data_IF_935318312195
#
_entry.id   IF_935318312195
#
_cell.length_a   1.000
_cell.length_b   1.000
_cell.length_c   1.000
_cell.angle_alpha   90.00
_cell.angle_beta   90.00
_cell.angle_gamma   90.00
#
_symmetry.space_group_name_H-M   'P 1'
#
loop_
_entity.id
_entity.type
_entity.pdbx_description
1 polymer ?
#
# COMPACT_ATOMS: atom_id res chain seq x y z
N UNK A 1 -13.74 43.76 -23.89
CA UNK A 1 -13.25 42.98 -22.64
C UNK A 1 -14.27 42.84 -21.81
N UNK A 2 -14.83 41.73 -21.66
CA UNK A 2 -15.56 41.18 -20.95
C UNK A 2 -14.82 39.88 -19.96
N UNK A 3 -14.26 40.20 -18.45
CA UNK A 3 -14.06 39.15 -18.01
C UNK A 3 -15.15 38.52 -18.04
N UNK A 4 -14.93 37.26 -18.58
CA UNK A 4 -15.82 35.92 -17.86
C UNK A 4 -15.00 35.60 -16.77
N UNK A 5 -15.53 35.73 -15.80
CA UNK A 5 -15.10 34.32 -14.85
C UNK A 5 -14.83 33.28 -14.88
N UNK A 6 -13.55 32.61 -15.15
CA UNK A 6 -13.84 31.17 -15.46
C UNK A 6 -14.91 30.32 -14.39
N UNK A 7 -15.91 29.32 -14.45
CA UNK A 7 -16.61 28.69 -13.83
C UNK A 7 -15.74 27.85 -12.72
N UNK A 8 -15.94 28.48 -11.14
CA UNK A 8 -15.41 28.18 -10.46
C UNK A 8 -15.89 26.45 -10.03
N UNK A 9 -15.09 25.70 -10.41
CA UNK A 9 -15.14 23.69 -10.20
C UNK A 9 -16.07 23.98 -8.52
N UNK A 10 -16.89 23.05 -8.22
CA UNK A 10 -17.85 22.68 -7.30
C UNK A 10 -16.50 22.32 -6.00
N UNK A 11 -16.36 23.13 -5.00
CA UNK A 11 -15.44 22.86 -3.66
C UNK A 11 -14.78 21.39 -3.32
N UNK A 12 -16.42 20.53 -4.17
CA UNK A 12 -16.33 19.28 -3.53
C UNK A 12 -15.28 18.43 -3.71
N UNK A 13 -14.36 17.33 -3.05
CA UNK A 13 -13.77 16.70 -3.58
C UNK A 13 -14.52 15.20 -4.51
N UNK A 14 -13.54 14.94 -5.27
CA UNK A 14 -14.45 13.39 -5.90
C UNK A 14 -13.64 12.15 -5.81
N UNK A 15 -14.25 11.04 -6.14
CA UNK A 15 -13.70 9.98 -5.74
C UNK A 15 -13.65 8.94 -6.83
N UNK A 16 -12.39 8.46 -7.25
CA UNK A 16 -12.23 7.93 -8.37
C UNK A 16 -12.08 6.14 -7.78
N UNK A 17 -13.21 5.37 -7.96
CA UNK A 17 -13.47 4.14 -7.89
C UNK A 17 -13.16 3.24 -8.69
N UNK A 18 -12.51 2.34 -8.95
CA UNK A 18 -12.27 1.03 -9.66
C UNK A 18 -12.09 -0.01 -9.33
N UNK A 19 -12.81 -1.16 -10.00
CA UNK A 19 -12.38 -2.55 -9.23
C UNK A 19 -10.36 -2.85 -9.55
N UNK A 20 -10.30 -2.59 -10.52
CA UNK A 20 -8.71 -2.51 -11.13
C UNK A 20 -8.27 -1.40 -11.52
N UNK A 21 -6.47 -0.74 -10.70
CA UNK A 21 -6.14 0.07 -10.69
C UNK A 21 -4.99 0.22 -11.45
N UNK A 22 -4.71 -1.69 -11.94
CA UNK A 22 -3.47 -1.42 -12.79
C UNK A 22 -3.86 -0.69 -14.41
N UNK A 23 -4.39 -0.80 -14.37
CA UNK A 23 -5.12 0.31 -15.94
C UNK A 23 -4.67 1.54 -15.97
N UNK A 24 -5.10 2.17 -14.81
CA UNK A 24 -5.12 3.54 -14.56
C UNK A 24 -3.74 3.89 -14.66
N UNK A 25 -3.06 3.11 -13.13
CA UNK A 25 -1.48 3.59 -13.09
C UNK A 25 -0.63 3.55 -14.42
N UNK A 26 -0.79 2.28 -15.54
CA UNK A 26 -0.07 2.20 -16.78
C UNK A 26 -0.48 3.31 -17.54
N UNK A 27 -1.78 4.15 -17.42
CA UNK A 27 -2.50 5.18 -18.58
C UNK A 27 -1.35 6.01 -18.36
N UNK A 28 -0.68 6.54 -17.04
CA UNK A 28 -0.14 7.28 -17.02
C UNK A 28 1.03 7.62 -17.60
N UNK A 29 1.79 6.08 -17.67
CA UNK A 29 3.08 6.21 -18.47
C UNK A 29 3.16 6.10 -20.20
N UNK A 30 1.68 6.28 -20.57
CA UNK A 30 1.84 6.03 -21.55
C UNK A 30 0.90 7.25 -22.84
N UNK A 31 1.91 8.12 -22.50
CA UNK A 31 1.38 9.23 -23.73
C UNK A 31 3.02 8.91 -24.70
N UNK A 32 2.48 8.89 -25.99
CA UNK A 32 3.71 8.82 -27.10
C UNK A 32 4.12 10.06 -27.46
N UNK A 33 3.76 11.49 -26.28
CA UNK A 33 4.12 12.73 -27.36
C UNK A 33 4.39 13.19 -25.60
N UNK A 34 5.42 12.97 -24.55
CA UNK A 34 5.89 13.48 -23.83
C UNK A 34 5.06 14.11 -22.54
N UNK A 35 3.92 13.96 -22.30
CA UNK A 35 2.88 13.85 -21.00
C UNK A 35 3.02 13.29 -20.08
N UNK A 36 3.27 13.35 -18.93
CA UNK A 36 2.27 12.36 -18.10
C UNK A 36 1.63 12.91 -17.09
N UNK A 37 0.60 12.32 -16.91
CA UNK A 37 -0.88 12.71 -16.29
C UNK A 37 -0.41 12.74 -14.53
N UNK A 38 1.00 12.11 -14.13
CA UNK A 38 1.66 12.26 -12.42
C UNK A 38 1.47 13.69 -12.09
N UNK A 39 1.95 14.53 -12.47
CA UNK A 39 1.74 15.81 -11.29
C UNK A 39 0.37 16.29 -11.37
N UNK A 40 -0.41 16.11 -12.41
CA UNK A 40 -2.01 16.42 -11.64
C UNK A 40 -2.47 15.45 -10.49
N UNK A 41 -2.04 14.04 -10.28
CA UNK A 41 -2.35 13.09 -9.52
C UNK A 41 -1.62 13.72 -7.93
N UNK A 42 -0.38 14.20 -8.24
CA UNK A 42 0.49 14.46 -7.02
C UNK A 42 -0.15 15.69 -6.88
N UNK A 43 -0.96 16.75 -7.46
CA UNK A 43 -1.42 17.66 -7.16
C UNK A 43 -2.91 17.48 -6.27
N UNK A 44 -3.32 16.57 -6.84
CA UNK A 44 -5.09 16.21 -6.72
C UNK A 44 -4.62 15.47 -5.16
N UNK A 45 -3.61 14.34 -4.46
CA UNK A 45 -3.14 13.79 -3.53
C UNK A 45 -2.57 15.58 -2.45
N UNK A 46 -1.98 16.47 -3.05
CA UNK A 46 -2.18 17.45 -2.42
C UNK A 46 -3.46 18.34 -1.81
N UNK A 47 -4.68 18.63 -2.75
CA UNK A 47 -5.42 19.33 -2.34
C UNK A 47 -5.28 20.79 -2.88
N UNK A 48 -4.05 20.74 -3.69
CA UNK A 48 -3.39 21.74 -4.45
C UNK A 48 -4.38 22.60 -5.66
N UNK A 49 -4.66 23.97 -5.85
CA UNK A 49 -4.88 24.03 -7.12
C UNK A 49 -4.49 24.13 -8.66
N UNK A 50 -5.33 23.73 -9.61
CA UNK A 50 -4.98 23.29 -10.93
C UNK A 50 -5.63 23.97 -11.81
N UNK A 51 -4.68 24.40 -12.98
CA UNK A 51 -5.47 25.04 -13.95
C UNK A 51 -4.62 24.62 -15.42
N UNK A 52 -6.48 23.78 -16.27
CA UNK A 52 -6.01 23.27 -17.35
C UNK A 52 -6.41 24.13 -18.59
N UNK A 53 -5.47 24.34 -19.50
CA UNK A 53 -5.71 24.75 -20.80
C UNK A 53 -5.70 23.65 -21.89
N UNK A 54 -6.32 23.88 -22.39
CA UNK A 54 -6.66 23.20 -24.03
C UNK A 54 -6.95 23.82 -25.09
N UNK A 55 -6.72 24.01 -26.32
CA UNK A 55 -6.65 24.75 -27.43
C UNK A 55 -8.12 24.29 -27.19
N UNK A 56 -8.77 25.73 -27.93
CA UNK A 56 -10.02 25.91 -28.60
C UNK A 56 -11.37 25.61 -27.16
N UNK A 57 -10.70 25.39 -25.81
CA UNK A 57 -11.53 25.61 -24.83
C UNK A 57 -11.07 26.82 -23.77
N UNK A 58 -12.03 27.58 -23.36
CA UNK A 58 -12.25 28.20 -22.25
C UNK A 58 -10.51 27.29 -20.61
N UNK A 59 -10.18 28.54 -19.95
CA UNK A 59 -9.12 27.51 -19.96
C UNK A 59 -9.95 27.42 -17.87
N UNK A 60 -9.79 26.17 -17.75
CA UNK A 60 -10.65 25.83 -16.28
C UNK A 60 -9.54 26.10 -15.26
N UNK A 61 -10.12 26.50 -14.25
CA UNK A 61 -9.36 26.64 -12.65
C UNK A 61 -10.14 25.79 -11.87
N UNK A 62 -9.60 25.07 -11.05
CA UNK A 62 -9.89 24.10 -9.59
C UNK A 62 -9.06 24.82 -8.69
N UNK A 63 -9.40 25.67 -8.11
CA UNK A 63 -8.68 26.14 -6.03
C UNK A 63 -8.48 24.83 -5.51
N UNK A 64 -9.39 23.76 -5.36
CA UNK A 64 -9.02 22.79 -4.39
C UNK A 64 -9.17 21.38 -5.51
N UNK A 65 -7.84 21.07 -6.10
CA UNK A 65 -8.30 19.46 -6.45
C UNK A 65 -8.19 18.55 -5.79
N UNK A 66 -9.28 18.21 -5.17
CA UNK A 66 -8.90 16.82 -4.19
C UNK A 66 -9.94 15.79 -4.68
N UNK A 67 -8.83 14.45 -4.97
CA UNK A 67 -9.39 13.30 -5.41
C UNK A 67 -8.84 12.36 -4.84
N UNK A 68 -10.02 11.43 -4.20
CA UNK A 68 -9.68 10.44 -3.58
C UNK A 68 -9.74 9.21 -4.68
N UNK A 69 -8.89 8.29 -4.48
CA UNK A 69 -8.54 7.14 -5.15
C UNK A 69 -8.57 5.56 -4.25
N UNK A 70 -10.03 5.18 -5.13
CA UNK A 70 -9.97 3.70 -4.18
C UNK A 70 -10.28 2.92 -5.33
N UNK A 71 -9.52 1.31 -4.96
CA UNK A 71 -9.58 0.40 -5.53
C UNK A 71 -8.62 -0.54 -5.59
N UNK A 72 -9.24 -1.78 -6.59
CA UNK A 72 -7.97 -3.46 -6.73
C UNK A 72 -6.89 -3.07 -7.06
N UNK A 73 -5.81 -3.93 -6.64
CA UNK A 73 -4.94 -3.85 -8.12
C UNK A 73 -4.25 -5.64 -7.46
N UNK A 74 -4.32 -6.43 -8.75
CA UNK A 74 -3.63 -7.27 -8.77
C UNK A 74 -1.96 -7.81 -7.95
N UNK A 75 -1.86 -8.17 -7.19
CA UNK A 75 -0.30 -8.13 -6.82
C UNK A 75 1.10 -8.42 -7.65
N UNK A 76 0.71 -9.18 -8.77
CA UNK A 76 1.68 -9.26 -9.78
C UNK A 76 1.56 -7.90 -10.66
N UNK A 77 0.86 -7.39 -10.76
CA UNK A 77 0.47 -6.11 -11.92
C UNK A 77 0.93 -5.13 -11.35
N UNK A 78 0.57 -5.03 -9.57
CA UNK A 78 1.44 -3.72 -8.51
C UNK A 78 3.12 -4.33 -8.55
N UNK A 79 3.09 -5.61 -8.49
CA UNK A 79 4.80 -5.55 -9.00
C UNK A 79 5.45 -5.52 -10.30
N UNK A 80 4.72 -5.30 -10.96
CA UNK A 80 5.24 -5.01 -12.45
C UNK A 80 4.99 -3.71 -12.81
N UNK A 81 4.58 -2.87 -11.70
CA UNK A 81 4.31 -1.52 -12.16
C UNK A 81 5.93 -0.88 -11.05
N UNK A 82 6.11 -1.79 -10.31
CA UNK A 82 7.47 -1.15 -8.59
C UNK A 82 8.33 -1.12 -9.75
N UNK A 83 9.03 -2.58 -10.74
CA UNK A 83 9.55 -3.11 -11.20
C UNK A 83 10.08 -1.67 -12.47
N UNK A 84 9.46 -1.28 -12.66
CA UNK A 84 9.25 -0.39 -14.14
C UNK A 84 9.17 1.19 -13.79
N UNK A 85 8.88 1.57 -12.40
CA UNK A 85 9.07 2.40 -12.52
C UNK A 85 10.05 3.57 -11.52
N UNK A 86 10.93 4.39 -12.05
CA UNK A 86 12.48 5.64 -11.69
C UNK A 86 12.05 5.83 -10.43
N UNK A 87 10.20 6.24 -10.46
CA UNK A 87 10.53 7.23 -9.47
C UNK A 87 8.92 6.32 -8.74
N UNK A 88 9.07 6.52 -7.28
CA UNK A 88 7.77 6.02 -6.49
C UNK A 88 7.52 6.98 -5.63
N UNK A 89 7.42 8.20 -6.29
CA UNK A 89 6.51 8.91 -5.47
C UNK A 89 4.93 8.83 -5.49
N UNK A 90 4.36 8.64 -6.51
CA UNK A 90 2.82 8.66 -6.30
C UNK A 90 2.46 7.26 -6.05
N UNK A 91 3.15 6.31 -5.91
CA UNK A 91 3.09 4.94 -5.30
C UNK A 91 3.35 4.91 -3.99
N UNK A 92 4.17 5.70 -3.41
CA UNK A 92 4.12 5.77 -1.67
C UNK A 92 3.34 6.44 -1.16
N UNK A 93 2.26 7.45 -1.70
CA UNK A 93 0.99 7.98 -1.25
C UNK A 93 -0.23 6.76 -1.34
N UNK A 94 -0.40 5.50 -1.99
CA UNK A 94 -1.26 5.11 -1.44
C UNK A 94 -0.94 4.02 -0.52
N UNK A 95 -2.18 3.61 0.23
CA UNK A 95 -2.08 2.60 1.36
C UNK A 95 -2.79 1.64 1.21
N UNK A 96 -1.33 1.01 0.89
CA UNK A 96 -1.78 -0.56 0.23
C UNK A 96 -2.48 -1.52 1.41
N UNK A 97 -3.47 -1.95 1.31
CA UNK A 97 -4.43 -3.19 2.10
C UNK A 97 -4.48 -4.58 1.75
N UNK A 98 -3.85 -5.71 2.33
CA UNK A 98 -3.64 -6.72 2.36
C UNK A 98 -3.75 -7.94 2.90
N UNK A 99 -5.14 -8.06 3.61
CA UNK A 99 -5.69 -8.66 5.03
C UNK A 99 -5.58 -9.98 4.44
N UNK A 100 -5.14 -11.03 5.16
CA UNK A 100 -5.40 -12.16 5.14
C UNK A 100 -6.79 -12.55 4.82
N UNK A 101 -6.69 -13.66 3.85
CA UNK A 101 -8.12 -14.53 3.21
C UNK A 101 -9.15 -14.60 4.55
N UNK A 102 -10.38 -13.84 4.04
CA UNK A 102 -11.47 -14.43 5.38
C UNK A 102 -11.71 -15.45 5.34
N UNK A 103 -12.18 -16.36 6.05
CA UNK A 103 -12.83 -17.39 6.33
C UNK A 103 -13.70 -17.11 5.22
N UNK A 104 -13.96 -18.51 4.35
CA UNK A 104 -15.26 -18.92 3.44
C UNK A 104 -16.66 -19.10 4.49
N UNK A 105 -17.64 -17.87 4.71
CA UNK A 105 -18.58 -18.26 4.99
C UNK A 105 -19.86 -17.18 4.44
N UNK A 106 -21.12 -17.54 4.81
CA UNK A 106 -22.49 -17.16 4.27
C UNK A 106 -22.56 -15.83 5.16
N UNK A 107 -22.51 -14.47 4.12
CA UNK A 107 -22.65 -13.04 4.67
C UNK A 107 -23.95 -13.44 5.71
N UNK A 108 -23.46 -12.93 7.05
CA UNK A 108 -25.12 -12.75 8.19
C UNK A 108 -25.12 -11.41 8.93
N UNK A 109 -24.11 -10.63 8.29
CA UNK A 109 -24.19 -9.63 8.76
C UNK A 109 -25.12 -8.63 7.45
N UNK A 110 -26.03 -7.79 7.41
CA UNK A 110 -26.39 -6.72 6.56
C UNK A 110 -25.88 -5.45 6.92
N UNK A 111 -25.86 -4.94 6.05
CA UNK A 111 -25.54 -3.53 6.20
C UNK A 111 -26.69 -2.33 6.59
N UNK A 112 -26.28 -1.39 7.96
CA UNK A 112 -27.13 -0.76 8.13
C UNK A 112 -27.02 0.81 7.31
N UNK A 113 -28.11 0.43 6.51
CA UNK A 113 -28.08 1.66 4.89
C UNK A 113 -28.43 2.93 5.81
N UNK A 114 -29.46 3.25 7.21
CA UNK A 114 -29.66 4.04 7.65
C UNK A 114 -28.43 5.03 8.45
N UNK A 115 -27.72 3.85 8.97
CA UNK A 115 -26.53 4.63 9.53
C UNK A 115 -25.72 5.00 8.56
N UNK A 116 -25.54 4.11 7.41
CA UNK A 116 -24.66 4.90 6.38
C UNK A 116 -24.86 6.36 5.72
N UNK A 117 -26.35 6.25 5.21
CA UNK A 117 -27.19 7.64 5.01
C UNK A 117 -26.84 8.71 5.69
N UNK A 118 -27.48 8.53 7.05
CA UNK A 118 -27.15 9.32 8.10
C UNK A 118 -25.69 10.10 8.53
N UNK A 119 -24.74 9.17 8.27
CA UNK A 119 -23.10 9.25 8.40
C UNK A 119 -22.65 9.86 7.36
N UNK A 120 -23.36 9.63 6.07
CA UNK A 120 -22.87 10.20 4.52
C UNK A 120 -23.53 11.63 4.87
N UNK A 121 -24.39 11.81 4.62
CA UNK A 121 -25.49 13.15 5.00
C UNK A 121 -24.95 14.12 6.04
N UNK A 122 -24.27 13.39 7.33
CA UNK A 122 -23.51 14.83 7.54
C UNK A 122 -22.38 15.04 7.23
N UNK A 123 -21.49 14.29 6.61
CA UNK A 123 -20.31 14.70 6.23
C UNK A 123 -20.91 15.85 5.02
N UNK A 124 -21.64 15.62 4.08
CA UNK A 124 -22.04 16.50 2.80
C UNK A 124 -22.69 18.10 3.26
N UNK A 125 -22.76 17.97 4.71
CA UNK A 125 -23.59 19.05 5.29
C UNK A 125 -22.56 20.02 5.74
N UNK A 126 -21.17 19.48 5.98
CA UNK A 126 -20.16 20.32 6.19
C UNK A 126 -19.52 21.67 5.45
N UNK A 127 -19.81 22.82 5.70
CA UNK A 127 -19.18 23.69 4.96
C UNK A 127 -18.73 24.62 5.23
N UNK A 128 -17.85 25.28 3.76
CA UNK A 128 -16.64 26.01 4.33
C UNK A 128 -17.21 27.44 4.58
N UNK A 129 -16.31 28.02 5.92
CA UNK A 129 -15.91 29.55 6.06
C UNK A 129 -15.51 30.11 4.77
N UNK A 130 -16.20 31.55 4.85
CA UNK A 130 -16.08 32.31 3.69
C UNK A 130 -14.73 33.09 3.85
N UNK A 131 -13.93 33.63 3.48
CA UNK A 131 -12.40 34.61 3.91
C UNK A 131 -13.38 35.93 3.89
N UNK A 132 -11.98 37.17 3.76
CA UNK A 132 -12.66 38.76 3.79
C UNK A 132 -13.10 39.09 2.35
N UNK A 133 -12.75 38.08 1.52
CA UNK A 133 -13.37 38.52 -0.12
C UNK A 133 -14.06 37.60 -0.74
N UNK A 134 -14.90 36.83 -0.07
CA UNK A 134 -16.16 36.50 -0.26
C UNK A 134 -16.02 34.88 -0.74
N UNK A 135 -15.21 34.42 -0.92
CA UNK A 135 -14.23 33.57 -1.11
C UNK A 135 -14.19 31.96 -0.19
N UNK A 136 -14.98 30.54 -0.67
CA UNK A 136 -15.08 29.74 0.56
C UNK A 136 -13.64 29.14 0.54
N UNK A 137 -13.36 29.17 1.72
CA UNK A 137 -11.93 28.14 2.02
C UNK A 137 -11.99 26.94 2.92
N UNK A 138 -11.15 26.24 3.00
CA UNK A 138 -11.30 24.94 4.54
C UNK A 138 -11.12 25.62 5.46
N UNK A 139 -11.93 24.84 6.21
CA UNK A 139 -11.69 25.17 7.73
C UNK A 139 -10.26 24.45 8.66
N UNK A 140 -9.54 25.32 8.82
CA UNK A 140 -8.48 24.65 9.49
C UNK A 140 -8.50 24.24 11.03
N UNK A 141 -8.56 22.78 11.19
CA UNK A 141 -8.49 22.13 12.44
C UNK A 141 -7.16 21.74 12.97
N UNK A 142 -6.70 22.93 14.27
CA UNK A 142 -5.20 23.07 14.72
C UNK A 142 -4.88 21.77 15.55
N UNK A 143 -4.14 21.22 16.24
CA UNK A 143 -3.70 20.41 16.69
C UNK A 143 -3.15 21.13 18.35
N UNK A 144 -4.13 19.87 19.75
CA UNK A 144 -4.04 20.35 20.58
C UNK A 144 -2.30 19.55 21.31
N UNK A 145 -2.13 20.84 22.46
CA UNK A 145 -0.26 21.10 22.20
C UNK A 145 -0.09 19.20 22.25
N UNK A 146 -0.61 18.54 23.38
CA UNK A 146 0.26 17.13 23.30
C UNK A 146 0.29 16.50 22.52
N UNK A 147 -1.10 16.58 21.50
CA UNK A 147 -1.06 15.61 20.17
C UNK A 147 0.11 16.08 19.05
N UNK A 148 0.57 17.34 19.57
CA UNK A 148 1.63 17.76 18.72
C UNK A 148 3.06 17.26 19.36
N UNK A 149 3.03 16.79 20.84
CA UNK A 149 3.96 16.41 21.44
C UNK A 149 4.28 14.54 20.80
N UNK A 150 3.37 14.05 20.66
CA UNK A 150 2.83 12.81 20.06
C UNK A 150 3.30 12.66 18.87
N UNK A 151 2.97 13.88 17.80
CA UNK A 151 3.39 13.96 16.28
C UNK A 151 5.17 13.78 16.01
N UNK A 152 5.50 14.86 16.82
CA UNK A 152 7.17 14.43 17.50
C UNK A 152 8.02 13.63 17.61
N UNK A 153 7.03 12.89 18.64
CA UNK A 153 7.83 11.08 18.93
C UNK A 153 7.21 10.01 17.89
N UNK A 154 6.30 10.29 17.03
CA UNK A 154 6.01 9.57 15.86
C UNK A 154 7.02 9.71 14.96
N UNK A 155 7.18 11.03 14.66
CA UNK A 155 8.03 11.73 13.65
C UNK A 155 9.45 10.80 13.72
N UNK A 156 9.87 11.23 14.94
CA UNK A 156 11.39 10.00 15.16
C UNK A 156 10.83 8.45 15.20
N UNK A 157 10.09 7.80 15.62
CA UNK A 157 9.28 6.63 15.41
C UNK A 157 9.95 5.98 13.48
N UNK A 158 8.89 7.22 13.06
CA UNK A 158 9.54 6.95 11.54
C UNK A 158 10.44 7.05 10.86
N UNK A 159 11.41 8.16 11.74
CA UNK A 159 12.77 8.07 11.25
C UNK A 159 13.84 6.53 11.76
N UNK A 160 13.63 5.93 12.58
CA UNK A 160 13.90 4.77 13.02
C UNK A 160 13.31 3.11 12.03
N UNK A 161 12.53 3.76 11.68
CA UNK A 161 11.87 2.92 10.36
C UNK A 161 12.54 2.63 9.11
N UNK A 162 12.38 3.77 8.69
CA UNK A 162 13.65 3.83 7.64
C UNK A 162 14.65 3.75 7.22
N UNK A 163 15.30 3.18 8.75
CA UNK A 163 16.67 2.74 8.45
C UNK A 163 16.80 1.11 8.02
N UNK A 164 15.46 0.37 8.26
CA UNK A 164 15.33 -0.74 7.90
C UNK A 164 14.69 -1.21 6.47
N UNK A 165 14.47 -0.08 5.86
CA UNK A 165 13.57 -0.23 4.42
C UNK A 165 13.84 0.83 3.29
N UNK A 166 13.86 0.00 2.15
CA UNK A 166 14.58 0.64 1.03
C UNK A 166 13.01 0.99 -0.31
N UNK A 167 13.64 1.17 -1.57
CA UNK A 167 12.79 1.87 -2.67
C UNK A 167 11.46 2.46 -2.31
N UNK A 168 10.56 1.99 -2.72
CA UNK A 168 9.22 1.90 -2.44
C UNK A 168 8.72 2.24 -1.13
N UNK A 169 8.84 1.33 -0.18
CA UNK A 169 8.92 1.07 1.19
C UNK A 169 9.26 2.30 2.33
N UNK A 170 10.86 2.45 1.58
CA UNK A 170 11.23 3.50 2.05
C UNK A 170 10.60 4.92 1.67
N UNK A 171 9.92 5.24 0.49
CA UNK A 171 9.36 6.10 0.40
C UNK A 171 7.99 6.19 0.39
N UNK A 172 7.61 5.25 0.97
CA UNK A 172 6.18 5.24 1.80
C UNK A 172 6.54 5.51 3.40
N UNK A 173 7.29 5.09 3.99
CA UNK A 173 7.40 4.85 5.80
C UNK A 173 7.79 6.75 5.31
N UNK A 174 8.50 7.42 4.66
CA UNK A 174 8.81 8.73 4.51
C UNK A 174 7.57 9.63 4.53
N UNK A 175 6.45 8.93 4.09
CA UNK A 175 5.04 9.84 3.67
C UNK A 175 4.36 9.70 5.06
N UNK A 176 4.36 8.74 6.03
CA UNK A 176 3.94 8.35 6.70
C UNK A 176 3.33 9.69 8.06
N UNK A 177 4.44 10.44 8.45
CA UNK A 177 4.22 11.77 9.25
C UNK A 177 3.02 12.61 8.69
N UNK A 178 3.15 13.00 7.36
CA UNK A 178 2.15 13.94 6.57
C UNK A 178 0.80 12.78 6.74
N UNK A 179 0.13 11.74 5.90
CA UNK A 179 -0.61 11.02 6.32
C UNK A 179 -1.27 11.03 7.27
N UNK A 180 -0.45 10.36 8.54
CA UNK A 180 -0.96 10.08 9.74
C UNK A 180 -2.08 11.53 10.44
N UNK A 181 -1.26 12.82 10.12
CA UNK A 181 -2.27 14.07 10.63
C UNK A 181 -3.24 14.11 9.52
N UNK A 182 -3.62 13.32 8.32
CA UNK A 182 -4.82 13.87 7.41
C UNK A 182 -5.48 12.21 8.12
N UNK A 183 -5.71 11.12 8.34
CA UNK A 183 -6.18 10.30 8.60
C UNK A 183 -6.32 10.89 10.47
N UNK A 184 -5.34 11.06 11.12
CA UNK A 184 -6.21 11.95 12.34
C UNK A 184 -7.64 12.62 12.25
N UNK A 185 -7.75 13.24 11.34
CA UNK A 185 -8.79 14.69 11.31
C UNK A 185 -9.63 13.30 10.41
N UNK A 186 -9.74 12.22 9.50
CA UNK A 186 -10.53 11.68 8.97
C UNK A 186 -11.08 10.79 10.27
N UNK A 187 -10.32 10.06 10.57
CA UNK A 187 -11.05 9.51 12.03
C UNK A 187 -12.34 10.29 13.22
N UNK A 188 -11.34 11.33 13.21
CA UNK A 188 -12.24 12.09 14.31
C UNK A 188 -13.22 12.32 13.75
N UNK A 189 -13.84 13.01 12.10
CA UNK A 189 -14.72 13.20 11.79
C UNK A 189 -15.73 11.93 11.25
N UNK A 190 -15.07 10.44 11.68
CA UNK A 190 -15.81 9.36 11.07
C UNK A 190 -16.92 9.40 12.28
N UNK A 191 -15.99 9.73 13.40
CA UNK A 191 -16.57 9.35 14.95
C UNK A 191 -18.03 10.46 15.41
N UNK A 192 -17.55 11.97 14.60
CA UNK A 192 -18.75 12.80 14.58
C UNK A 192 -19.59 12.69 13.61
N UNK A 193 -19.17 12.13 12.39
CA UNK A 193 -20.54 11.43 11.34
C UNK A 193 -20.82 10.46 11.91
N UNK A 194 -20.40 9.23 12.62
CA UNK A 194 -21.23 7.93 13.04
C UNK A 194 -22.32 8.52 14.78
N UNK A 195 -21.71 9.88 14.88
CA UNK A 195 -22.65 10.57 16.35
C UNK A 195 -21.78 9.84 17.45
N UNK A 196 -20.47 9.14 17.26
CA UNK A 196 -19.97 8.83 19.10
C UNK A 196 -19.06 9.85 18.82
N UNK A 197 -19.24 11.35 18.80
CA UNK A 197 -18.30 12.66 19.39
C UNK A 197 -19.03 13.39 18.78
N UNK A 198 -18.60 14.54 19.46
CA UNK A 198 -19.09 15.94 18.76
C UNK A 198 -18.20 16.66 17.27
N UNK A 199 -17.93 17.34 16.58
CA UNK A 199 -17.45 17.44 15.52
C UNK A 199 -16.12 18.10 16.03
N UNK A 200 -14.84 17.53 15.64
CA UNK A 200 -13.52 17.72 15.66
C UNK A 200 -13.15 19.56 15.61
N UNK A 201 -13.01 20.06 16.25
CA UNK A 201 -12.65 21.33 16.29
C UNK A 201 -11.08 21.56 16.49
N UNK A 202 -10.50 20.42 17.04
CA UNK A 202 -9.40 20.27 17.15
C UNK A 202 -8.92 18.83 17.10
N UNK A 203 -7.63 18.26 16.92
CA UNK A 203 -7.08 17.35 16.80
C UNK A 203 -6.32 16.86 18.41
N UNK A 204 -7.13 16.02 18.90
CA UNK A 204 -6.60 15.51 20.34
C UNK A 204 -5.84 14.51 20.26
N UNK A 205 -4.86 14.63 21.45
CA UNK A 205 -4.02 13.03 21.31
C UNK A 205 -4.74 11.74 21.19
N UNK A 206 -5.65 11.55 21.56
CA UNK A 206 -6.87 10.27 20.77
C UNK A 206 -7.12 10.48 19.59
N UNK A 207 -7.48 11.39 18.78
CA UNK A 207 -7.27 11.33 17.17
C UNK A 207 -6.29 11.30 16.55
N UNK A 208 -4.92 11.63 17.29
CA UNK A 208 -3.61 11.61 16.30
C UNK A 208 -2.91 9.76 17.29
N UNK A 209 -3.51 9.71 18.04
CA UNK A 209 -3.32 8.23 18.63
C UNK A 209 -3.65 6.93 18.11
N UNK A 210 -5.03 7.07 17.63
CA UNK A 210 -5.72 6.41 16.92
C UNK A 210 -5.04 5.81 14.85
N UNK A 211 -4.62 7.34 14.48
CA UNK A 211 -4.17 7.26 13.40
C UNK A 211 -2.73 6.83 13.29
N UNK A 212 -1.97 7.33 14.41
CA UNK A 212 -0.70 6.54 14.65
C UNK A 212 -0.45 5.63 14.67
N UNK A 213 -1.67 4.71 15.54
CA UNK A 213 -1.57 3.11 15.68
C UNK A 213 -2.23 2.45 14.82
N UNK A 214 -3.12 2.80 14.00
CA UNK A 214 -3.52 2.61 12.83
C UNK A 214 -2.69 2.19 11.62
N UNK A 215 -1.59 3.59 11.49
CA UNK A 215 -0.44 3.13 10.39
C UNK A 215 0.18 2.20 10.89
N UNK A 216 1.33 2.52 12.21
CA UNK A 216 2.07 1.14 12.68
C UNK A 216 1.34 -0.41 12.37
N UNK A 217 0.18 -0.50 13.30
CA UNK A 217 -0.62 -1.78 13.40
C UNK A 217 -0.71 -2.26 12.39
N UNK A 218 -1.11 -1.15 11.26
CA UNK A 218 -1.71 -2.12 10.37
C UNK A 218 -1.30 -1.58 9.20
N UNK A 219 -1.08 -0.41 8.81
CA UNK A 219 -1.00 0.20 7.04
C UNK A 219 0.70 0.05 6.69
N UNK A 220 1.28 -0.17 7.40
CA UNK A 220 2.91 -0.45 7.29
C UNK A 220 2.89 -1.61 7.47
N UNK A 221 2.37 -2.87 8.69
CA UNK A 221 2.51 -4.37 8.07
C UNK A 221 2.09 -4.73 6.24
N UNK A 222 0.31 -3.89 5.75
CA UNK A 222 0.36 -4.16 4.82
C UNK A 222 1.37 -3.51 4.09
N UNK A 223 1.70 -2.58 3.86
CA UNK A 223 2.66 -1.83 3.18
C UNK A 223 4.04 -2.94 2.99
N UNK A 224 4.49 -3.48 3.81
CA UNK A 224 5.82 -4.03 4.06
C UNK A 224 5.61 -5.54 3.33
N UNK A 225 4.29 -6.20 3.62
CA UNK A 225 3.57 -7.30 2.49
C UNK A 225 3.30 -6.86 1.36
N UNK A 226 2.34 -6.18 0.53
CA UNK A 226 2.36 -5.71 -0.73
C UNK A 226 3.89 -5.28 -1.38
N UNK A 227 4.43 -4.68 -0.62
CA UNK A 227 6.12 -4.23 -1.23
C UNK A 227 7.31 -5.25 -1.48
N UNK A 228 7.34 -5.80 -0.17
CA UNK A 228 7.90 -7.31 -0.23
C UNK A 228 7.59 -7.94 -1.02
N UNK A 229 6.17 -8.66 -1.49
CA UNK A 229 6.05 -9.54 -2.61
C UNK A 229 6.27 -9.14 -4.24
N UNK A 230 6.40 -7.54 -3.90
CA UNK A 230 6.44 -7.08 -5.27
C UNK A 230 7.94 -7.03 -5.32
N UNK A 231 8.65 -6.64 -4.70
CA UNK A 231 10.01 -6.81 -4.38
C UNK A 231 11.15 -7.99 -4.82
N UNK A 232 10.19 -8.81 -4.13
CA UNK A 232 10.89 -10.27 -4.10
C UNK A 232 11.54 -10.81 -5.60
N UNK A 233 12.22 -11.32 -5.81
CA UNK A 233 13.17 -11.92 -7.37
C UNK A 233 12.06 -13.37 -6.82
N UNK A 234 11.89 -13.43 -8.16
CA UNK A 234 11.05 -14.74 -8.75
C UNK A 234 11.81 -15.76 -7.53
N UNK A 235 13.65 -15.90 -7.36
CA UNK A 235 13.87 -16.56 -6.22
C UNK A 235 13.60 -16.71 -4.83
N UNK A 236 13.07 -15.72 -4.30
CA UNK A 236 12.31 -15.19 -2.97
C UNK A 236 11.52 -15.67 -2.67
N UNK A 237 10.43 -15.91 -3.99
CA UNK A 237 9.14 -16.25 -3.92
C UNK A 237 9.00 -18.16 -3.73
N UNK A 238 9.71 -18.24 -4.36
CA UNK A 238 10.19 -19.79 -4.72
C UNK A 238 10.55 -20.53 -3.50
N UNK A 239 11.21 -19.74 -2.85
CA UNK A 239 12.41 -20.03 -1.39
C UNK A 239 11.24 -19.90 -0.30
N UNK A 240 10.45 -19.17 0.03
CA UNK A 240 9.33 -18.73 1.05
C UNK A 240 8.25 -19.88 0.77
N UNK A 241 8.08 -20.27 -0.48
CA UNK A 241 6.65 -20.90 -0.98
C UNK A 241 7.48 -22.63 -0.56
N UNK A 242 9.38 -22.74 -0.77
CA UNK A 242 9.91 -24.09 -0.65
C UNK A 242 9.66 -24.43 0.64
N UNK A 243 10.20 -23.59 1.61
CA UNK A 243 10.19 -23.61 3.09
C UNK A 243 9.00 -23.79 3.98
N UNK A 244 7.64 -23.24 3.25
CA UNK A 244 6.20 -23.92 3.52
C UNK A 244 5.99 -25.15 3.13
N UNK A 245 6.41 -25.72 1.84
CA UNK A 245 6.36 -27.01 1.31
C UNK A 245 7.02 -28.07 2.54
N UNK A 246 8.93 -27.73 2.61
CA UNK A 246 9.60 -28.40 3.42
C UNK A 246 8.81 -28.80 4.85
N UNK A 247 8.16 -27.64 5.36
CA UNK A 247 7.40 -27.90 7.13
C UNK A 247 6.08 -28.58 6.87
N UNK A 248 5.80 -28.28 5.85
CA UNK A 248 4.38 -29.30 5.93
C UNK A 248 4.49 -30.99 5.25
N UNK A 249 5.80 -30.99 4.71
CA UNK A 249 6.26 -32.51 4.46
C UNK A 249 7.06 -33.17 5.39
N UNK A 250 7.22 -32.23 6.54
CA UNK A 250 8.19 -32.29 7.29
C UNK A 250 9.54 -33.10 7.09
N UNK A 251 10.47 -32.21 5.87
CA UNK A 251 11.51 -32.48 4.95
C UNK A 251 12.70 -32.18 6.01
N UNK A 252 13.68 -33.12 6.34
CA UNK A 252 14.52 -32.99 6.78
C UNK A 252 15.90 -33.12 5.48
N UNK A 253 15.90 -33.41 5.01
CA UNK A 253 16.88 -33.69 3.47
C UNK A 253 15.74 -34.22 2.68
N UNK A 254 16.63 -33.00 1.14
CA UNK A 254 15.57 -33.39 -0.11
C UNK A 254 16.48 -33.40 -1.04
N UNK A 255 16.48 -34.15 -2.55
CA UNK A 255 17.02 -33.69 -3.31
C UNK A 255 16.47 -32.65 -4.42
N UNK A 256 16.91 -32.45 -5.03
CA UNK A 256 16.25 -31.41 -6.39
C UNK A 256 15.15 -32.63 -7.21
N UNK A 257 15.76 -33.61 -7.32
CA UNK A 257 14.94 -34.35 -8.43
C UNK A 257 13.35 -35.12 -7.62
N UNK A 258 13.71 -35.21 -5.97
CA UNK A 258 12.27 -35.31 -5.14
C UNK A 258 11.51 -34.23 -5.70
N UNK A 259 12.27 -33.02 -4.94
CA UNK A 259 11.32 -31.92 -5.43
C UNK A 259 10.50 -31.94 -6.69
N UNK A 260 11.22 -31.95 -7.87
CA UNK A 260 10.72 -31.45 -9.17
C UNK A 260 9.73 -32.95 -9.45
N UNK A 261 9.70 -34.18 -8.70
CA UNK A 261 8.77 -34.96 -8.89
C UNK A 261 7.55 -34.76 -7.71
N UNK A 262 7.84 -33.88 -6.71
CA UNK A 262 6.49 -33.83 -6.46
C UNK A 262 5.45 -32.44 -7.23
N UNK A 263 5.92 -32.03 -8.37
CA UNK A 263 5.23 -31.60 -9.23
C UNK A 263 4.74 -30.00 -8.09
N UNK A 264 5.34 -29.94 -7.34
CA UNK A 264 4.60 -28.81 -6.45
C UNK A 264 4.31 -27.29 -7.55
N UNK A 265 3.50 -26.67 -7.18
CA UNK A 265 2.65 -25.93 -8.13
C UNK A 265 4.11 -24.47 -7.94
N UNK A 266 4.14 -23.85 -9.05
CA UNK A 266 5.46 -22.72 -9.06
C UNK A 266 7.26 -23.56 -8.78
N UNK A 267 7.02 -24.64 -8.35
CA UNK A 267 8.45 -25.48 -7.87
C UNK A 267 8.63 -26.20 -8.82
N UNK A 268 7.94 -26.61 -9.76
CA UNK A 268 7.78 -28.20 -11.01
C UNK A 268 9.14 -27.99 -11.92
N UNK A 269 9.50 -27.02 -12.10
CA UNK A 269 10.54 -26.42 -13.16
C UNK A 269 11.96 -26.28 -12.49
N UNK A 270 12.73 -26.42 -13.03
CA UNK A 270 14.46 -26.45 -12.35
C UNK A 270 15.15 -24.83 -12.79
N UNK A 271 14.01 -23.60 -13.24
CA UNK A 271 14.03 -22.84 -13.43
C UNK A 271 13.47 -21.71 -12.85
N UNK A 272 12.55 -22.68 -12.07
CA UNK A 272 11.88 -22.26 -10.67
C UNK A 272 12.28 -22.32 -9.45
N UNK A 273 12.62 -23.47 -9.43
CA UNK A 273 13.66 -24.30 -7.93
C UNK A 273 14.80 -23.84 -7.95
N UNK A 274 15.69 -23.78 -8.73
CA UNK A 274 17.19 -23.04 -8.56
C UNK A 274 17.07 -21.76 -8.17
N UNK A 275 16.53 -20.65 -8.26
CA UNK A 275 16.68 -18.90 -7.49
C UNK A 275 16.44 -19.48 -6.04
N UNK A 276 15.15 -20.65 -5.61
CA UNK A 276 14.71 -20.63 -4.41
C UNK A 276 15.92 -21.40 -3.64
N UNK A 277 16.73 -22.22 -4.12
CA UNK A 277 17.64 -23.22 -3.85
C UNK A 277 18.65 -22.09 -3.36
N UNK A 278 19.16 -21.42 -4.27
CA UNK A 278 20.25 -20.13 -4.01
C UNK A 278 19.92 -19.20 -2.68
N UNK A 279 18.95 -18.80 -2.62
CA UNK A 279 18.46 -17.96 -1.40
C UNK A 279 18.05 -18.53 -0.43
N UNK A 280 18.18 -19.52 -1.00
CA UNK A 280 17.74 -20.55 1.22
C UNK A 280 18.89 -21.24 1.46
N UNK A 281 19.89 -21.51 0.59
CA UNK A 281 21.59 -21.59 0.78
C UNK A 281 22.38 -20.49 1.61
N UNK A 282 21.92 -19.15 0.99
CA UNK A 282 22.30 -17.60 1.70
C UNK A 282 21.66 -17.72 2.83
N UNK A 283 20.42 -18.12 2.81
CA UNK A 283 19.49 -17.84 4.26
C UNK A 283 20.47 -18.69 5.19
N UNK A 284 21.07 -19.83 5.15
CA UNK A 284 21.53 -21.02 6.21
C UNK A 284 20.06 -21.89 6.66
N UNK A 285 18.85 -21.59 5.64
CA UNK A 285 18.03 -22.37 5.82
C UNK A 285 18.05 -24.02 5.16
N UNK A 286 18.86 -24.38 4.08
CA UNK A 286 19.15 -25.39 3.65
C UNK A 286 20.74 -25.58 3.10
N UNK A 287 21.29 -26.76 3.02
CA UNK A 287 22.49 -26.59 2.81
C UNK A 287 22.63 -27.90 2.20
N UNK A 288 23.59 -27.35 0.96
CA UNK A 288 23.82 -28.81 -0.34
C UNK A 288 25.47 -29.37 0.52
N UNK A 289 25.15 -30.86 0.37
CA UNK A 289 26.16 -32.10 0.90
C UNK A 289 26.40 -32.65 -0.03
N UNK A 290 27.73 -33.32 -0.55
CA UNK A 290 28.02 -34.62 -1.44
C UNK A 290 27.11 -35.69 -1.39
N UNK A 291 26.94 -36.12 -2.67
CA UNK A 291 26.19 -37.22 -2.59
C UNK A 291 26.60 -38.00 -3.65
N UNK A 292 27.41 -38.75 -3.54
CA UNK A 292 28.15 -39.59 -4.39
C UNK A 292 27.12 -40.46 -5.02
N UNK A 293 27.57 -40.58 -6.54
CA UNK A 293 26.95 -41.33 -7.76
C UNK A 293 26.70 -42.21 -7.71
N UNK A 294 25.11 -42.70 -7.95
CA UNK A 294 25.08 -44.25 -8.18
C UNK A 294 25.82 -45.20 -8.37
N UNK A 295 26.20 -46.24 -8.08
CA UNK A 295 26.96 -47.29 -8.26
C UNK A 295 26.88 -47.94 -10.05
N UNK A 296 25.80 -47.41 -10.34
CA UNK A 296 25.32 -47.62 -11.59
C UNK A 296 25.56 -46.39 -13.03
N UNK A 297 26.15 -45.64 -12.31
CA UNK A 297 26.87 -44.23 -13.02
C UNK A 297 25.45 -43.56 -13.09
N UNK A 298 25.83 -41.92 -13.41
CA UNK A 298 25.12 -40.89 -13.18
C UNK A 298 25.50 -39.58 -13.22
N UNK A 299 24.84 -38.61 -13.66
CA UNK A 299 24.85 -37.25 -12.74
C UNK A 299 24.93 -37.74 -10.95
N UNK A 300 25.32 -36.85 -10.04
CA UNK A 300 25.44 -36.60 -8.64
C UNK A 300 24.06 -35.85 -8.89
N UNK A 301 23.55 -36.37 -7.75
CA UNK A 301 22.01 -35.58 -7.56
C UNK A 301 22.23 -34.62 -6.71
N UNK A 302 21.32 -33.34 -5.99
CA UNK A 302 22.43 -32.16 -5.28
C UNK A 302 21.34 -32.55 -4.29
N UNK A 303 22.04 -33.22 -3.36
CA UNK A 303 21.06 -33.04 -2.07
C UNK A 303 21.33 -32.23 -0.65
N UNK A 304 20.07 -31.43 -0.22
CA UNK A 304 20.67 -30.48 0.56
C UNK A 304 19.87 -31.20 2.01
N UNK A 305 20.07 -30.47 3.62
CA UNK A 305 20.13 -30.83 4.65
C UNK A 305 19.75 -29.57 5.10
N UNK A 306 18.29 -29.79 5.39
CA UNK A 306 16.81 -28.80 6.13
C UNK A 306 17.66 -28.48 7.52
N UNK A 307 17.90 -26.81 7.89
CA UNK A 307 18.21 -26.55 8.89
C UNK A 307 17.12 -26.77 10.19
N UNK A 308 17.44 -27.81 11.30
CA UNK A 308 16.43 -28.09 12.06
C UNK A 308 15.65 -26.71 12.90
N UNK A 309 15.82 -25.87 13.17
CA UNK A 309 15.26 -24.96 13.12
C UNK A 309 13.91 -24.35 12.39
N UNK A 310 14.27 -24.41 11.13
CA UNK A 310 12.59 -24.50 10.04
C UNK A 310 11.62 -24.91 11.11
N UNK A 311 11.60 -26.39 11.39
CA UNK A 311 10.79 -27.18 11.96
C UNK A 311 10.30 -26.89 13.43
N UNK A 312 10.92 -25.55 13.98
CA UNK A 312 10.76 -25.27 15.93
C UNK A 312 9.40 -24.46 15.54
N UNK A 313 8.40 -24.66 16.07
CA UNK A 313 7.15 -23.56 16.40
C UNK A 313 7.91 -22.47 16.81
N UNK A 314 7.37 -21.33 16.13
CA UNK A 314 7.48 -20.18 16.85
C UNK A 314 6.47 -19.85 18.66
N UNK A 315 6.94 -20.32 19.43
CA UNK A 315 6.34 -19.61 20.78
C UNK A 315 5.96 -18.05 20.88
#
# INVERSE_FOLDING_TARGET
MGRYAAPHAALAGTLLARDELAGWLQGMTRYSGGGSDRPFWLEAYGGRSYSVERMGWDPVYVDLLTVGVLGGIQPDRLRSLLMKSDDDSLLARFLPVWPNPAPIKRPSVLHDEAFIDAALGRLLSLDMPTDEEGHKRPWIVPFAEDARDLLDAFRQQVRDWEGGAEGLLLSFIGKLPGLSVRLSLVLGMMDWASGDAEEPREITIAHFGAAAHLVESYLLPMARRAYAEAAGAKGERAARRLVALIREAGLTRFTTRVVLRMEWTGLARSDDLNPALVVLEEADIIRAVENPAPAQGGRPSRLYIVNPAVHRRQE
#
